data_IF_810589018466
#
_entry.id   IF_810589018466
#
_cell.length_a   1.000
_cell.length_b   1.000
_cell.length_c   1.000
_cell.angle_alpha   90.00
_cell.angle_beta   90.00
_cell.angle_gamma   90.00
#
_symmetry.space_group_name_H-M   'P 1'
#
loop_
_entity.id
_entity.type
_entity.pdbx_description
1 polymer ?
#
# COMPACT_ATOMS: atom_id res chain seq x y z
N UNK A 1 -55.67 51.88 0.55
CA UNK A 1 -56.75 52.01 0.03
C UNK A 1 -56.72 51.02 -0.93
N UNK A 2 -58.63 50.43 -1.15
CA UNK A 2 -59.54 49.74 -2.07
C UNK A 2 -58.31 48.26 -2.13
N UNK A 3 -59.42 47.53 -1.50
CA UNK A 3 -59.37 46.08 -1.46
C UNK A 3 -61.08 45.97 -2.86
N UNK A 4 -61.94 44.90 -3.10
CA UNK A 4 -61.43 43.79 -3.60
C UNK A 4 -62.18 43.29 -4.86
N UNK A 5 -62.14 41.64 -4.95
CA UNK A 5 -63.41 41.40 -5.84
C UNK A 5 -63.33 39.88 -5.91
N UNK A 6 -64.44 39.14 -5.31
CA UNK A 6 -64.60 37.52 -5.34
C UNK A 6 -65.70 37.35 -6.98
N UNK A 7 -65.26 36.00 -6.98
CA UNK A 7 -66.68 35.64 -7.73
C UNK A 7 -66.42 34.10 -8.21
N UNK A 8 -66.66 32.99 -7.54
CA UNK A 8 -67.79 32.53 -7.81
C UNK A 8 -68.34 31.30 -8.73
N UNK A 9 -67.75 30.38 -8.75
CA UNK A 9 -68.89 29.10 -8.15
C UNK A 9 -69.41 28.50 -10.04
N UNK A 10 -68.96 27.45 -10.49
CA UNK A 10 -69.82 26.19 -10.79
C UNK A 10 -69.39 25.12 -10.96
N UNK A 11 -70.31 23.87 -10.35
CA UNK A 11 -69.81 22.93 -10.13
C UNK A 11 -71.18 22.54 -11.51
N UNK A 12 -70.39 21.35 -12.12
CA UNK A 12 -71.05 19.85 -12.85
C UNK A 12 -70.51 18.37 -12.56
N UNK A 13 -71.33 17.88 -12.14
CA UNK A 13 -71.38 16.50 -12.24
C UNK A 13 -71.54 16.09 -12.96
N UNK A 14 -70.51 14.74 -13.77
CA UNK A 14 -71.02 14.08 -14.65
C UNK A 14 -70.63 12.71 -15.26
N UNK A 15 -71.25 11.21 -14.35
CA UNK A 15 -70.68 10.55 -13.96
C UNK A 15 -70.68 9.41 -15.30
N UNK A 16 -69.53 8.61 -15.32
CA UNK A 16 -69.62 7.06 -16.13
C UNK A 16 -68.60 7.00 -17.34
N UNK A 17 -67.36 5.81 -16.98
CA UNK A 17 -66.88 5.63 -18.06
C UNK A 17 -65.53 4.60 -17.76
N UNK A 18 -65.55 3.09 -17.16
CA UNK A 18 -64.61 2.63 -16.62
C UNK A 18 -63.97 2.02 -18.13
N UNK A 19 -62.90 2.36 -17.99
CA UNK A 19 -62.11 1.86 -19.45
C UNK A 19 -60.16 1.94 -18.61
N UNK A 20 -59.96 0.66 -18.21
CA UNK A 20 -59.15 -0.34 -18.07
C UNK A 20 -58.07 -0.42 -19.56
N UNK A 21 -57.01 1.02 -19.04
CA UNK A 21 -55.99 1.22 -20.38
C UNK A 21 -54.90 0.80 -19.45
N UNK A 22 -54.09 -0.50 -19.93
CA UNK A 22 -52.85 -1.21 -19.08
C UNK A 22 -51.59 -0.09 -20.25
N UNK A 23 -51.04 0.92 -19.46
CA UNK A 23 -49.71 1.14 -20.23
C UNK A 23 -48.77 0.77 -19.59
N UNK A 24 -48.49 0.15 -20.95
CA UNK A 24 -47.13 -0.73 -21.23
C UNK A 24 -45.91 0.85 -20.96
N UNK A 25 -45.17 0.85 -20.07
CA UNK A 25 -44.03 1.75 -19.79
C UNK A 25 -42.92 0.78 -20.09
N UNK A 26 -42.63 1.55 -21.69
CA UNK A 26 -41.29 0.80 -22.49
C UNK A 26 -40.15 1.45 -21.47
N UNK A 27 -39.32 0.67 -20.59
CA UNK A 27 -38.32 0.97 -19.96
C UNK A 27 -36.90 0.71 -20.82
N UNK A 28 -36.40 1.03 -21.53
CA UNK A 28 -35.15 1.01 -22.26
C UNK A 28 -34.25 0.87 -21.21
N UNK A 29 -33.74 -0.11 -20.78
CA UNK A 29 -32.64 -0.55 -20.23
C UNK A 29 -31.99 -1.83 -21.08
N UNK A 30 -31.38 -2.08 -21.75
CA UNK A 30 -30.42 -3.38 -22.37
C UNK A 30 -29.96 -4.04 -21.07
N UNK A 31 -30.51 -5.11 -20.72
CA UNK A 31 -30.39 -5.88 -19.93
C UNK A 31 -30.59 -7.31 -20.23
N UNK A 32 -30.58 -8.10 -20.66
CA UNK A 32 -30.78 -9.52 -20.54
C UNK A 32 -31.65 -10.02 -19.01
N UNK A 33 -32.48 -9.89 -18.65
CA UNK A 33 -33.26 -10.61 -17.40
C UNK A 33 -32.97 -11.90 -17.11
N UNK A 34 -31.93 -12.82 -16.44
CA UNK A 34 -32.11 -14.20 -16.37
C UNK A 34 -33.25 -14.40 -16.04
N UNK A 35 -34.02 -15.28 -16.22
CA UNK A 35 -35.65 -16.52 -15.63
C UNK A 35 -35.02 -17.09 -15.03
N UNK A 36 -34.86 -16.64 -13.62
CA UNK A 36 -34.96 -17.68 -12.70
C UNK A 36 -36.04 -18.63 -12.46
N UNK A 37 -35.85 -20.35 -12.81
CA UNK A 37 -36.25 -21.21 -12.76
C UNK A 37 -36.27 -21.63 -11.09
N UNK A 38 -36.94 -22.23 -10.41
CA UNK A 38 -37.01 -22.54 -8.60
C UNK A 38 -37.00 -23.98 -9.07
N UNK A 39 -34.98 -23.77 -8.47
CA UNK A 39 -34.54 -25.23 -8.87
C UNK A 39 -33.47 -25.44 -7.57
N UNK A 40 -34.06 -25.90 -6.52
CA UNK A 40 -33.25 -26.67 -5.77
C UNK A 40 -31.97 -26.17 -5.03
N UNK A 41 -31.71 -25.33 -4.01
CA UNK A 41 -30.14 -25.00 -3.49
C UNK A 41 -29.35 -26.23 -3.15
N UNK A 42 -28.28 -25.85 -4.19
CA UNK A 42 -26.77 -26.43 -3.00
C UNK A 42 -26.49 -25.02 -3.40
N UNK A 43 -25.81 -24.62 -2.36
CA UNK A 43 -24.74 -23.40 -2.85
C UNK A 43 -23.77 -23.87 -3.64
N UNK A 44 -23.81 -22.90 -4.68
CA UNK A 44 -23.23 -22.89 -5.90
C UNK A 44 -21.95 -21.81 -5.61
N UNK A 45 -20.46 -22.17 -4.78
CA UNK A 45 -19.50 -20.93 -4.92
C UNK A 45 -19.74 -20.70 -6.30
N UNK A 46 -19.00 -19.32 -6.38
CA UNK A 46 -18.65 -18.43 -7.40
C UNK A 46 -18.01 -19.54 -7.98
N UNK A 47 -18.02 -20.33 -9.18
CA UNK A 47 -16.96 -20.91 -10.18
C UNK A 47 -15.76 -19.71 -10.06
N UNK A 48 -14.70 -20.61 -9.74
CA UNK A 48 -13.34 -20.08 -10.10
C UNK A 48 -13.12 -19.56 -11.37
N UNK A 49 -12.33 -18.90 -11.56
CA UNK A 49 -11.89 -18.17 -13.50
C UNK A 49 -11.18 -19.59 -14.02
N UNK A 50 -11.80 -20.01 -15.11
CA UNK A 50 -11.54 -20.61 -16.10
C UNK A 50 -10.51 -20.26 -16.73
N UNK A 51 -9.74 -19.66 -16.22
CA UNK A 51 -8.07 -19.60 -17.01
C UNK A 51 -7.22 -20.52 -16.58
N UNK A 52 -6.43 -21.19 -17.80
CA UNK A 52 -4.82 -21.88 -17.33
C UNK A 52 -4.54 -21.05 -15.96
N UNK A 53 -4.14 -22.13 -15.34
CA UNK A 53 -3.09 -21.81 -13.93
C UNK A 53 -1.82 -21.32 -14.39
N UNK A 54 -1.56 -20.16 -14.13
CA UNK A 54 -0.45 -19.15 -14.26
C UNK A 54 0.51 -19.60 -13.18
N UNK A 55 1.48 -19.22 -13.71
CA UNK A 55 2.87 -18.93 -12.28
C UNK A 55 3.79 -17.81 -12.48
N UNK A 56 3.21 -17.38 -10.54
CA UNK A 56 3.87 -16.13 -11.15
C UNK A 56 4.75 -15.97 -9.81
N UNK A 57 5.78 -15.47 -10.03
CA UNK A 57 6.89 -15.07 -8.76
C UNK A 57 6.71 -14.04 -8.20
N UNK A 58 6.73 -13.64 -6.99
CA UNK A 58 7.09 -12.45 -6.11
C UNK A 58 8.41 -12.66 -5.07
N UNK A 59 9.21 -11.55 -5.84
CA UNK A 59 11.39 -11.42 -5.34
C UNK A 59 11.01 -10.49 -4.74
N UNK A 60 11.41 -10.11 -4.00
CA UNK A 60 11.24 -9.18 -3.02
C UNK A 60 12.74 -8.93 -2.19
N UNK A 61 13.01 -7.71 -1.30
CA UNK A 61 14.60 -7.21 -0.80
C UNK A 61 14.13 -7.54 0.60
N UNK A 62 13.03 -8.23 0.95
CA UNK A 62 12.67 -9.06 2.51
C UNK A 62 13.88 -9.28 3.25
N UNK A 63 14.06 -8.65 4.31
CA UNK A 63 14.95 -9.78 5.45
C UNK A 63 14.52 -10.27 6.66
N UNK A 64 15.09 -11.45 7.23
CA UNK A 64 14.28 -12.01 7.91
C UNK A 64 13.53 -10.97 9.42
N UNK A 65 12.22 -12.21 9.96
CA UNK A 65 11.41 -10.69 10.10
C UNK A 65 10.84 -9.39 10.21
N UNK A 66 11.18 -9.17 8.85
CA UNK A 66 10.27 -7.98 8.88
C UNK A 66 8.78 -7.94 8.27
N UNK A 67 7.63 -7.76 9.24
CA UNK A 67 6.30 -8.56 9.02
C UNK A 67 5.70 -7.69 8.20
N UNK A 68 6.44 -5.91 7.54
CA UNK A 68 5.67 -5.82 6.50
C UNK A 68 5.41 -6.75 4.79
N UNK A 69 6.46 -7.59 4.88
CA UNK A 69 6.19 -8.14 4.00
C UNK A 69 5.63 -9.56 4.26
N UNK A 70 5.02 -9.47 5.30
CA UNK A 70 3.79 -10.92 5.29
C UNK A 70 2.75 -10.07 5.31
N UNK A 71 2.44 -8.57 5.02
CA UNK A 71 0.82 -8.10 4.63
C UNK A 71 1.09 -8.41 3.12
N UNK A 72 2.28 -7.49 2.32
CA UNK A 72 2.37 -7.54 1.11
C UNK A 72 2.17 -9.17 0.16
N UNK A 73 2.86 -10.17 1.06
CA UNK A 73 2.66 -11.52 0.68
C UNK A 73 0.77 -11.87 0.66
N UNK A 74 0.24 -11.52 1.90
CA UNK A 74 -0.94 -11.52 2.36
C UNK A 74 -2.01 -11.26 1.11
N UNK A 75 -1.90 -10.21 0.47
CA UNK A 75 -2.62 -9.58 -0.63
C UNK A 75 -2.31 -10.34 -1.99
N UNK A 76 -1.36 -10.21 -2.52
CA UNK A 76 -0.76 -11.28 -3.34
C UNK A 76 -1.00 -12.82 -3.32
N UNK A 77 -1.44 -13.30 -2.21
CA UNK A 77 -1.81 -14.54 -2.36
C UNK A 77 -3.62 -14.61 -2.15
N UNK A 78 -4.17 -13.43 -1.58
CA UNK A 78 -5.86 -13.44 -1.83
C UNK A 78 -5.94 -13.01 -3.46
N UNK A 79 -5.11 -12.51 -4.13
CA UNK A 79 -5.40 -12.55 -5.76
C UNK A 79 -5.04 -13.52 -6.31
N UNK A 80 -4.06 -14.02 -6.20
CA UNK A 80 -3.66 -15.35 -6.87
C UNK A 80 -4.60 -16.61 -5.81
N UNK A 81 -5.12 -16.61 -5.01
CA UNK A 81 -6.50 -17.78 -5.37
C UNK A 81 -7.39 -17.27 -6.06
N UNK A 82 -7.79 -16.15 -6.09
CA UNK A 82 -8.74 -15.72 -6.69
C UNK A 82 -8.72 -15.82 -8.17
N UNK A 83 -7.74 -15.79 -8.85
CA UNK A 83 -7.36 -15.64 -10.34
C UNK A 83 -6.78 -17.11 -10.60
N UNK A 84 -6.50 -17.78 -9.98
CA UNK A 84 -6.14 -19.53 -10.10
C UNK A 84 -4.68 -19.35 -10.44
N UNK A 85 -3.89 -18.29 -9.91
CA UNK A 85 -2.31 -18.29 -9.89
C UNK A 85 -1.83 -19.38 -8.90
N UNK A 86 -0.47 -20.35 -9.54
CA UNK A 86 0.07 -20.54 -8.40
C UNK A 86 1.30 -19.65 -8.17
N UNK A 87 1.39 -19.67 -6.90
CA UNK A 87 2.01 -17.88 -6.43
C UNK A 87 3.29 -18.39 -6.03
N UNK A 88 4.61 -18.32 -6.12
CA UNK A 88 5.91 -18.08 -5.58
C UNK A 88 6.10 -17.02 -4.99
N UNK A 89 6.97 -17.19 -3.76
CA UNK A 89 7.47 -16.04 -3.21
C UNK A 89 8.79 -16.97 -2.50
N UNK A 90 9.71 -15.56 -3.05
CA UNK A 90 11.35 -15.69 -2.27
C UNK A 90 11.98 -13.87 -2.14
N UNK A 91 12.78 -14.00 -1.24
CA UNK A 91 13.39 -13.12 -0.83
C UNK A 91 14.40 -13.03 -0.19
N UNK A 92 15.38 -11.63 -0.88
CA UNK A 92 16.69 -11.50 0.11
C UNK A 92 16.97 -10.52 -0.07
N UNK A 93 17.58 -9.86 1.69
CA UNK A 93 17.87 -8.43 1.97
C UNK A 93 19.03 -7.97 0.52
N UNK A 94 20.15 -8.83 0.47
CA UNK A 94 21.36 -8.41 -0.42
C UNK A 94 20.53 -8.56 -1.79
N UNK A 95 21.47 -7.46 -2.95
CA UNK A 95 20.78 -6.93 -3.94
C UNK A 95 21.13 -8.14 -4.97
N UNK A 96 22.55 -8.87 -4.71
CA UNK A 96 23.20 -9.63 -5.84
C UNK A 96 22.50 -11.32 -5.49
N UNK A 97 22.09 -11.01 -4.29
CA UNK A 97 20.98 -12.48 -3.99
C UNK A 97 19.54 -12.44 -4.53
N UNK A 98 19.50 -11.59 -4.03
CA UNK A 98 18.12 -10.97 -4.89
C UNK A 98 17.71 -11.55 -6.62
N UNK A 99 18.81 -10.52 -7.24
CA UNK A 99 19.06 -11.07 -8.40
C UNK A 99 19.07 -12.36 -8.81
N UNK A 100 19.74 -13.38 -7.75
CA UNK A 100 19.71 -15.08 -8.23
C UNK A 100 18.47 -15.33 -8.06
N UNK A 101 17.70 -14.66 -7.41
CA UNK A 101 16.06 -15.07 -7.04
C UNK A 101 15.19 -15.03 -8.64
N UNK A 102 15.70 -13.53 -8.97
CA UNK A 102 14.81 -13.14 -10.47
C UNK A 102 15.16 -14.42 -11.23
N UNK A 103 16.59 -14.31 -11.53
CA UNK A 103 17.08 -15.36 -12.56
C UNK A 103 16.76 -16.80 -12.34
N UNK A 104 16.58 -17.45 -11.63
CA UNK A 104 15.54 -18.30 -10.59
C UNK A 104 14.50 -18.59 -11.74
N UNK A 105 13.13 -17.21 -10.55
CA UNK A 105 12.44 -17.14 -11.86
C UNK A 105 12.13 -17.36 -12.95
N UNK A 106 13.38 -16.42 -13.93
CA UNK A 106 13.21 -16.64 -15.57
C UNK A 106 13.61 -18.18 -15.50
N UNK A 107 14.30 -18.98 -15.39
CA UNK A 107 14.64 -20.29 -15.63
C UNK A 107 13.55 -21.18 -15.29
N UNK A 108 12.66 -20.89 -14.45
CA UNK A 108 11.77 -21.59 -14.07
C UNK A 108 10.35 -20.93 -15.14
N UNK A 109 10.54 -20.14 -15.83
CA UNK A 109 9.51 -19.98 -16.94
C UNK A 109 8.28 -19.60 -16.48
N UNK A 110 8.45 -18.73 -15.22
CA UNK A 110 6.63 -18.03 -14.95
C UNK A 110 6.52 -17.52 -15.82
N UNK A 111 4.85 -17.18 -15.73
CA UNK A 111 4.09 -16.51 -16.41
C UNK A 111 4.27 -15.19 -16.10
N UNK A 112 4.96 -14.60 -14.79
CA UNK A 112 4.87 -13.06 -14.60
C UNK A 112 5.92 -13.03 -13.38
N UNK A 113 6.64 -11.99 -13.16
CA UNK A 113 7.66 -11.47 -11.83
C UNK A 113 7.07 -10.09 -11.34
N UNK A 114 6.50 -9.99 -10.21
CA UNK A 114 6.86 -9.19 -9.12
C UNK A 114 7.99 -8.95 -8.81
N UNK A 115 8.92 -7.80 -8.95
CA UNK A 115 9.68 -7.63 -7.77
C UNK A 115 9.88 -6.20 -7.34
N UNK A 116 11.23 -5.96 -6.49
CA UNK A 116 11.37 -4.88 -5.56
C UNK A 116 12.55 -4.23 -6.23
N UNK A 117 12.73 -2.65 -6.32
CA UNK A 117 14.04 -2.48 -6.84
C UNK A 117 14.88 -1.72 -5.38
N UNK A 118 14.69 -1.77 -4.70
CA UNK A 118 15.41 -1.44 -3.64
C UNK A 118 16.87 -0.91 -3.43
N UNK A 119 17.58 -2.19 -4.47
CA UNK A 119 19.24 -2.01 -5.07
C UNK A 119 19.13 -2.09 -6.07
N UNK A 120 18.97 -1.33 -7.27
CA UNK A 120 18.68 -1.30 -8.12
C UNK A 120 19.68 -1.48 -9.26
N UNK A 121 21.10 -1.06 -8.68
CA UNK A 121 22.24 -0.95 -9.63
C UNK A 121 22.32 -2.89 -9.55
N UNK A 122 22.23 -3.95 -8.44
CA UNK A 122 22.27 -5.27 -8.53
C UNK A 122 21.55 -6.20 -9.05
N UNK A 123 19.97 -5.27 -9.19
CA UNK A 123 18.67 -5.75 -9.69
C UNK A 123 18.48 -5.86 -11.27
N UNK A 124 18.42 -4.43 -11.62
CA UNK A 124 18.10 -3.86 -12.85
C UNK A 124 18.36 -4.63 -14.42
N UNK A 125 19.67 -4.91 -13.89
CA UNK A 125 20.07 -6.28 -15.28
C UNK A 125 19.23 -7.42 -15.59
N UNK A 126 18.81 -8.08 -14.43
CA UNK A 126 18.08 -9.31 -14.26
C UNK A 126 16.84 -8.81 -14.97
N UNK A 127 16.27 -8.21 -14.08
CA UNK A 127 14.56 -7.63 -14.49
C UNK A 127 14.43 -7.38 -15.81
N UNK A 128 15.52 -6.85 -16.68
CA UNK A 128 15.41 -5.85 -18.23
C UNK A 128 15.50 -7.91 -18.47
N UNK A 129 16.35 -8.02 -18.24
CA UNK A 129 16.41 -9.87 -18.73
C UNK A 129 15.54 -10.72 -18.50
N UNK A 130 14.57 -10.38 -17.94
CA UNK A 130 13.11 -11.34 -17.83
C UNK A 130 12.38 -10.93 -18.68
N UNK A 131 12.14 -9.44 -18.74
CA UNK A 131 11.47 -8.40 -19.91
C UNK A 131 11.61 -8.88 -21.46
N UNK A 132 12.90 -8.74 -21.69
CA UNK A 132 13.65 -9.23 -23.09
C UNK A 132 12.87 -10.60 -22.89
N UNK A 133 13.05 -11.63 -21.92
CA UNK A 133 12.79 -13.19 -22.58
C UNK A 133 11.39 -13.16 -22.73
N UNK A 134 9.89 -12.08 -22.15
CA UNK A 134 9.06 -11.96 -22.53
C UNK A 134 7.97 -12.48 -21.46
N UNK A 135 8.82 -12.11 -20.07
CA UNK A 135 7.91 -12.68 -19.27
C UNK A 135 7.35 -10.91 -18.36
N UNK A 136 6.11 -10.78 -18.41
CA UNK A 136 5.84 -9.58 -17.99
C UNK A 136 6.31 -9.29 -16.51
N UNK A 137 6.64 -7.81 -16.34
CA UNK A 137 7.08 -7.37 -14.64
C UNK A 137 6.73 -6.62 -14.15
N UNK A 138 5.70 -6.43 -13.00
CA UNK A 138 5.47 -5.45 -12.38
C UNK A 138 6.63 -5.17 -11.25
N UNK A 139 6.72 -3.56 -10.77
CA UNK A 139 7.69 -3.11 -10.20
C UNK A 139 6.83 -2.72 -8.78
N UNK A 140 6.90 -3.09 -7.42
CA UNK A 140 6.42 -3.12 -5.97
C UNK A 140 7.37 -2.38 -5.36
N UNK A 141 6.68 -1.30 -4.65
CA UNK A 141 7.33 -0.67 -3.08
C UNK A 141 8.71 0.29 -3.41
N UNK A 142 9.90 -0.30 -3.81
CA UNK A 142 10.74 0.53 -4.03
C UNK A 142 11.19 0.48 -4.82
N UNK A 143 11.70 1.57 -5.77
CA UNK A 143 12.64 1.99 -7.15
C UNK A 143 11.31 1.94 -8.09
N UNK A 144 10.84 3.10 -7.53
CA UNK A 144 9.57 3.22 -8.59
C UNK A 144 9.99 3.96 -10.50
N UNK A 145 10.98 4.89 -9.88
CA UNK A 145 11.94 5.92 -10.70
C UNK A 145 12.85 4.78 -11.48
N UNK A 146 13.18 3.59 -11.79
CA UNK A 146 13.78 2.68 -12.08
C UNK A 146 12.66 1.63 -13.02
N UNK A 147 11.44 1.51 -12.59
CA UNK A 147 10.19 0.83 -13.14
C UNK A 147 10.15 1.04 -14.82
N UNK A 148 10.44 2.04 -15.17
CA UNK A 148 10.08 2.24 -17.20
C UNK A 148 11.70 1.49 -17.65
N UNK A 149 12.43 1.79 -17.03
CA UNK A 149 14.11 1.83 -17.78
C UNK A 149 14.25 0.40 -17.62
N UNK A 150 13.77 -0.35 -16.87
CA UNK A 150 13.87 -2.24 -16.45
C UNK A 150 12.70 -2.41 -17.60
N UNK A 151 11.65 -1.62 -18.41
CA UNK A 151 10.84 -2.66 -18.82
C UNK A 151 9.37 -3.08 -18.19
N UNK A 152 9.04 -2.54 -16.84
CA UNK A 152 8.40 -3.51 -16.45
C UNK A 152 6.48 -2.57 -16.89
N UNK A 153 5.84 -3.44 -16.75
CA UNK A 153 4.09 -2.68 -17.01
C UNK A 153 3.75 -1.51 -16.25
N UNK A 154 4.41 -1.79 -14.86
CA UNK A 154 4.13 -0.84 -14.07
C UNK A 154 4.54 -0.87 -12.70
N UNK A 155 4.52 0.06 -11.83
CA UNK A 155 4.97 0.57 -10.40
C UNK A 155 3.44 0.27 -9.38
N UNK A 156 3.99 -0.20 -8.42
CA UNK A 156 2.74 -0.27 -7.71
C UNK A 156 3.44 0.18 -6.45
N UNK A 157 2.72 0.78 -5.69
CA UNK A 157 3.84 1.74 -4.21
C UNK A 157 3.41 2.83 -3.68
N UNK A 158 3.81 3.62 -2.88
CA UNK A 158 4.09 5.42 -2.71
C UNK A 158 5.19 5.76 -3.67
N UNK A 159 4.95 7.21 -3.65
CA UNK A 159 6.36 8.27 -4.14
C UNK A 159 7.09 8.09 -2.65
N UNK A 160 7.87 7.70 -2.81
CA UNK A 160 8.79 7.66 -1.28
C UNK A 160 9.67 8.77 -1.02
N UNK A 161 9.39 10.12 -1.86
CA UNK A 161 10.00 11.39 -1.89
C UNK A 161 9.24 11.97 -1.41
N UNK A 162 7.70 11.88 -1.90
CA UNK A 162 6.20 13.00 -1.49
C UNK A 162 6.10 12.21 0.05
N UNK A 163 5.86 11.03 -0.12
CA UNK A 163 5.75 10.49 1.54
C UNK A 163 6.67 10.86 2.43
N UNK A 164 8.06 10.99 2.34
CA UNK A 164 9.10 12.07 2.82
C UNK A 164 9.04 13.89 3.04
N UNK A 165 8.35 14.50 1.91
CA UNK A 165 7.48 15.25 1.98
C UNK A 165 6.62 15.56 2.78
N UNK A 166 5.52 14.85 2.72
CA UNK A 166 4.78 14.72 3.82
C UNK A 166 4.69 14.64 5.37
N UNK A 167 5.41 13.72 5.81
CA UNK A 167 6.42 13.91 6.98
C UNK A 167 6.89 14.79 7.16
N UNK A 168 7.77 15.61 6.85
CA UNK A 168 8.40 17.32 7.11
C UNK A 168 7.42 18.28 7.16
N UNK A 169 6.52 18.11 6.43
CA UNK A 169 4.99 19.17 6.04
C UNK A 169 4.37 18.87 7.94
N UNK A 170 4.72 17.67 8.16
CA UNK A 170 3.22 17.25 9.59
C UNK A 170 4.68 17.21 10.67
N UNK A 171 6.03 17.34 10.88
CA UNK A 171 6.73 17.43 11.54
C UNK A 171 6.49 19.40 11.61
N UNK A 172 6.03 20.18 11.00
CA UNK A 172 6.51 21.60 10.73
C UNK A 172 4.69 22.02 11.50
N UNK A 173 3.73 21.15 11.19
CA UNK A 173 2.49 21.38 11.80
C UNK A 173 2.73 21.00 13.18
N UNK A 174 3.35 20.25 14.00
CA UNK A 174 3.89 19.76 15.38
C UNK A 174 4.87 20.75 15.81
N UNK A 175 5.47 21.75 15.37
CA UNK A 175 6.41 22.90 15.67
C UNK A 175 7.50 22.14 15.84
N UNK A 176 8.01 20.73 15.46
CA UNK A 176 9.54 20.12 15.55
C UNK A 176 10.53 20.84 14.99
N UNK A 177 11.93 20.67 15.51
CA UNK A 177 12.74 21.47 15.31
C UNK A 177 14.26 20.60 15.12
N UNK A 178 14.11 19.37 15.61
CA UNK A 178 15.04 18.87 15.14
C UNK A 178 15.10 16.69 14.95
N UNK A 179 15.11 16.82 13.65
CA UNK A 179 14.98 15.40 13.77
C UNK A 179 15.91 14.46 13.29
N UNK A 180 15.98 13.29 13.74
CA UNK A 180 16.97 12.11 13.47
C UNK A 180 15.99 10.85 12.85
N UNK A 181 16.31 10.82 11.55
CA UNK A 181 15.90 10.19 10.48
C UNK A 181 16.53 8.64 10.84
N UNK A 182 15.89 7.61 10.91
CA UNK A 182 16.26 6.15 11.04
C UNK A 182 16.49 4.98 9.92
N UNK A 183 17.42 4.88 9.64
CA UNK A 183 17.63 4.04 8.29
C UNK A 183 17.92 3.22 8.75
N UNK A 184 17.24 1.79 8.91
CA UNK A 184 17.07 0.31 9.20
C UNK A 184 17.77 -0.41 8.02
N UNK A 185 17.77 -0.07 6.36
CA UNK A 185 18.29 -0.74 5.25
C UNK A 185 19.40 0.24 4.57
N UNK A 186 20.76 0.58 4.58
CA UNK A 186 21.48 1.41 4.20
C UNK A 186 21.60 0.97 2.52
N UNK A 187 21.69 1.73 1.65
CA UNK A 187 21.89 1.24 0.19
C UNK A 187 20.13 0.88 -0.53
N UNK A 188 19.33 0.93 0.87
CA UNK A 188 17.58 0.96 0.16
C UNK A 188 17.51 2.31 0.03
N UNK A 189 17.22 2.58 -2.02
CA UNK A 189 16.82 4.08 -2.28
C UNK A 189 15.50 4.59 -1.64
N UNK A 190 14.49 3.67 -1.74
CA UNK A 190 13.44 4.45 -1.00
C UNK A 190 13.73 5.02 0.52
N UNK A 191 14.45 4.20 1.52
CA UNK A 191 14.59 4.76 2.56
C UNK A 191 15.41 5.96 2.60
N UNK A 192 16.58 5.86 1.80
CA UNK A 192 17.05 7.49 1.79
C UNK A 192 16.31 8.26 1.05
N UNK A 193 15.64 7.75 0.05
CA UNK A 193 14.73 9.00 -0.64
C UNK A 193 13.46 9.83 0.74
N UNK A 194 13.07 8.85 1.07
CA UNK A 194 11.73 9.08 2.62
C UNK A 194 13.13 9.91 3.47
N UNK A 195 14.35 9.54 3.53
CA UNK A 195 14.55 10.54 4.62
C UNK A 195 15.29 12.14 3.96
N UNK A 196 15.55 12.13 2.77
CA UNK A 196 15.64 13.33 1.65
C UNK A 196 14.51 13.54 1.71
N UNK A 197 13.35 13.22 1.28
CA UNK A 197 11.44 14.33 1.73
C UNK A 197 11.69 15.48 2.71
N UNK A 198 11.99 14.11 3.93
CA UNK A 198 11.74 15.28 5.19
C UNK A 198 12.45 16.05 5.12
N UNK A 199 13.80 16.11 4.88
CA UNK A 199 15.08 17.07 4.79
C UNK A 199 14.37 18.25 4.19
N UNK A 200 13.63 17.97 3.12
CA UNK A 200 13.62 19.17 1.78
C UNK A 200 12.22 20.10 2.72
N UNK A 201 11.23 19.49 3.12
CA UNK A 201 10.11 19.94 3.23
C UNK A 201 9.98 20.89 5.06
N UNK A 202 10.85 19.95 5.70
CA UNK A 202 10.91 20.14 7.47
C UNK A 202 11.81 21.46 7.69
N UNK A 203 11.13 22.40 8.20
CA UNK A 203 11.91 23.88 8.33
C UNK A 203 13.35 23.46 9.66
N UNK A 204 13.16 22.41 10.45
CA UNK A 204 14.23 22.11 11.06
C UNK A 204 15.19 21.44 10.87
N UNK A 205 16.07 20.80 11.27
CA UNK A 205 17.57 20.74 11.12
C UNK A 205 16.86 18.83 11.10
N UNK A 206 17.26 17.77 10.35
CA UNK A 206 17.55 16.28 10.28
C UNK A 206 18.48 15.86 9.81
N UNK A 207 19.16 14.73 10.98
CA UNK A 207 20.39 13.89 10.86
C UNK A 207 20.02 12.44 10.47
N UNK A 208 20.61 12.07 10.04
CA UNK A 208 20.51 10.57 9.68
C UNK A 208 21.17 9.63 10.47
N UNK A 209 20.41 8.52 10.49
CA UNK A 209 20.97 7.60 11.56
C UNK A 209 21.07 5.94 11.46
N UNK A 210 21.71 5.51 10.72
CA UNK A 210 21.70 4.27 10.39
C UNK A 210 22.00 3.01 11.22
N UNK A 211 21.15 2.12 11.03
CA UNK A 211 21.01 1.30 11.80
C UNK A 211 21.06 -0.48 11.38
N UNK A 212 21.61 -1.20 12.53
CA UNK A 212 21.48 -3.02 11.74
C UNK A 212 19.86 -3.16 11.89
N UNK A 213 19.45 -3.11 10.59
CA UNK A 213 18.12 -3.64 10.55
C UNK A 213 17.52 -4.96 11.08
N UNK A 214 18.79 -5.89 10.62
CA UNK A 214 18.24 -7.40 11.42
C UNK A 214 18.48 -7.61 12.61
N UNK A 215 19.29 -6.57 13.51
CA UNK A 215 19.62 -6.65 14.95
C UNK A 215 18.70 -5.64 15.27
N UNK A 216 17.40 -5.97 15.87
CA UNK A 216 16.68 -4.53 16.74
C UNK A 216 17.27 -4.35 18.34
N UNK A 217 17.99 -5.32 18.73
CA UNK A 217 18.89 -4.94 19.96
C UNK A 217 19.46 -3.73 19.75
N UNK A 218 20.84 -4.08 18.82
CA UNK A 218 21.47 -3.40 18.20
C UNK A 218 21.01 -1.54 17.54
N UNK A 219 19.81 -1.81 16.88
CA UNK A 219 19.43 -0.89 16.53
C UNK A 219 18.13 0.01 17.97
N UNK A 220 17.91 -0.13 18.76
CA UNK A 220 17.49 0.12 19.67
C UNK A 220 18.72 0.85 20.87
N UNK A 221 19.83 0.13 21.19
CA UNK A 221 21.12 0.35 21.48
C UNK A 221 21.20 1.75 20.40
N UNK A 222 21.79 1.98 19.28
CA UNK A 222 22.53 2.85 18.41
C UNK A 222 21.02 4.13 18.79
N UNK A 223 19.79 3.76 18.42
CA UNK A 223 19.47 5.20 18.59
C UNK A 223 19.11 5.67 19.95
N UNK A 224 19.33 4.85 20.93
CA UNK A 224 19.28 5.19 22.72
C UNK A 224 20.50 5.81 22.66
N UNK A 225 21.37 5.66 22.06
CA UNK A 225 23.40 6.07 22.01
C UNK A 225 22.89 7.56 21.67
N UNK A 226 22.34 7.80 20.69
CA UNK A 226 22.15 8.94 19.56
C UNK A 226 20.96 9.76 20.63
N UNK A 227 20.15 9.56 21.17
CA UNK A 227 19.67 10.46 22.08
C UNK A 227 19.99 11.01 23.15
N UNK A 228 20.98 10.12 23.71
CA UNK A 228 21.77 10.45 24.86
C UNK A 228 23.16 11.62 24.55
N UNK A 229 23.43 11.46 23.48
CA UNK A 229 24.54 12.25 22.87
C UNK A 229 23.67 13.46 22.11
N UNK A 230 22.70 13.53 22.49
CA UNK A 230 21.29 15.06 21.63
C UNK A 230 20.67 15.23 22.10
N UNK A 231 20.66 15.76 23.07
CA UNK A 231 19.33 16.62 23.66
C UNK A 231 18.51 17.37 23.27
N UNK A 232 19.16 17.64 21.85
CA UNK A 232 18.12 18.41 21.13
C UNK A 232 17.22 17.93 20.26
N UNK A 233 17.05 16.62 20.06
CA UNK A 233 16.55 15.67 18.90
C UNK A 233 15.18 15.63 19.64
N UNK A 234 14.13 16.42 19.09
CA UNK A 234 12.71 16.22 19.40
C UNK A 234 11.92 15.65 18.60
N UNK A 235 12.21 14.96 17.64
CA UNK A 235 11.66 13.84 17.06
C UNK A 235 12.48 12.89 16.33
N UNK A 236 11.92 11.50 16.78
CA UNK A 236 12.15 10.64 15.81
C UNK A 236 11.87 9.68 14.97
N UNK A 237 11.98 10.13 13.66
CA UNK A 237 11.22 9.41 12.16
C UNK A 237 11.77 7.93 11.66
N UNK A 238 11.32 6.80 12.34
CA UNK A 238 11.86 5.58 11.80
C UNK A 238 11.03 5.12 10.33
N UNK A 239 11.61 4.63 9.91
CA UNK A 239 11.22 4.05 7.93
C UNK A 239 10.29 2.96 8.12
N UNK A 240 9.91 2.22 9.12
CA UNK A 240 9.27 0.89 9.26
C UNK A 240 8.63 0.50 10.40
N UNK A 241 7.55 -0.33 10.59
CA UNK A 241 6.81 -0.17 12.16
C UNK A 241 7.32 -0.83 12.84
N UNK A 242 8.39 -2.06 12.79
CA UNK A 242 9.26 -2.60 13.78
C UNK A 242 10.10 -1.72 14.53
N UNK A 243 10.74 -1.05 13.70
CA UNK A 243 11.65 0.12 14.54
C UNK A 243 10.69 1.43 15.32
N UNK A 244 9.50 1.58 15.28
CA UNK A 244 8.40 2.62 16.14
C UNK A 244 8.74 1.99 17.61
N UNK A 245 8.68 0.29 17.97
CA UNK A 245 8.88 0.31 18.76
C UNK A 245 10.29 0.01 19.93
N UNK A 246 10.77 -0.14 18.86
CA UNK A 246 12.57 0.27 19.72
C UNK A 246 13.08 1.41 19.50
N UNK A 247 12.34 2.71 18.89
CA UNK A 247 12.51 3.92 19.22
C UNK A 247 12.01 4.66 20.73
N UNK A 248 10.56 3.74 20.81
CA UNK A 248 9.91 3.94 21.92
C UNK A 248 10.88 3.84 23.43
N UNK A 249 11.00 2.80 23.11
CA UNK A 249 12.58 2.14 24.00
C UNK A 249 13.47 2.62 24.24
N UNK A 250 14.04 2.73 23.27
CA UNK A 250 15.40 3.67 23.28
C UNK A 250 15.31 4.78 23.87
N UNK A 251 14.01 5.84 23.53
CA UNK A 251 13.57 6.78 24.16
C UNK A 251 13.42 7.14 25.46
N UNK A 252 13.11 6.09 26.47
CA UNK A 252 12.62 5.70 27.44
C UNK A 252 14.21 5.18 28.48
N UNK A 253 14.77 4.23 27.47
CA UNK A 253 16.35 4.60 28.14
C UNK A 253 17.10 5.33 28.22
N UNK A 254 16.91 6.33 27.36
CA UNK A 254 17.56 7.71 26.86
C UNK A 254 17.30 8.70 28.07
N UNK A 255 16.09 8.61 28.37
CA UNK A 255 15.18 9.71 29.30
C UNK A 255 14.85 10.90 28.36
N UNK A 256 14.57 10.71 27.08
CA UNK A 256 14.72 11.46 26.25
C UNK A 256 13.15 12.00 26.02
N UNK A 257 12.96 12.92 25.43
CA UNK A 257 11.28 13.56 25.79
C UNK A 257 10.62 13.46 23.83
N UNK A 258 11.68 13.17 22.90
CA UNK A 258 11.51 13.23 21.21
C UNK A 258 10.32 12.62 21.17
N UNK A 259 9.32 13.00 20.48
CA UNK A 259 8.03 12.23 19.76
C UNK A 259 8.73 11.04 19.08
N UNK A 260 8.15 10.11 19.05
CA UNK A 260 8.54 9.03 17.43
C UNK A 260 7.20 8.94 16.64
N UNK A 261 7.69 9.19 15.68
CA UNK A 261 7.07 9.05 14.22
C UNK A 261 7.30 7.60 13.26
N UNK A 262 6.70 6.96 12.46
CA UNK A 262 6.94 5.92 11.81
C UNK A 262 6.46 5.84 10.24
N UNK A 263 6.97 5.01 9.46
CA UNK A 263 6.19 4.82 8.63
C UNK A 263 6.24 3.13 8.48
N UNK A 264 4.67 2.78 7.82
CA UNK A 264 4.36 1.70 7.83
C UNK A 264 3.06 1.71 8.99
N UNK A 265 2.25 0.53 9.12
CA UNK A 265 1.16 0.44 10.12
C UNK A 265 1.50 -0.93 10.51
N UNK A 266 1.34 -1.55 11.81
CA UNK A 266 0.69 -3.45 11.92
C UNK A 266 0.06 -2.96 13.31
N UNK A 267 -0.30 -3.67 13.89
CA UNK A 267 -0.72 -3.81 15.17
C UNK A 267 -0.13 -3.21 16.52
N UNK A 268 1.14 -3.57 16.48
CA UNK A 268 1.79 -2.95 17.89
C UNK A 268 1.90 -1.21 17.28
N UNK A 269 1.97 -0.68 15.88
CA UNK A 269 1.94 1.01 15.50
C UNK A 269 0.61 1.46 16.13
N UNK A 270 -0.28 0.91 15.79
CA UNK A 270 -1.65 0.85 16.16
C UNK A 270 -2.32 1.18 17.26
N UNK A 271 -1.35 0.04 18.26
CA UNK A 271 -1.74 0.34 19.98
C UNK A 271 -1.14 1.52 20.22
N UNK A 272 0.88 1.52 19.82
CA UNK A 272 1.15 2.88 20.35
C UNK A 272 0.58 3.94 19.88
N UNK A 273 -0.28 4.51 18.94
CA UNK A 273 -0.75 5.88 18.44
C UNK A 273 -1.98 5.70 19.26
N UNK A 274 -2.91 4.71 19.87
CA UNK A 274 -4.08 4.66 20.72
C UNK A 274 -3.14 5.57 22.15
N UNK A 275 -2.27 5.00 22.45
CA UNK A 275 -1.49 5.26 23.78
C UNK A 275 -0.34 6.71 23.48
N UNK A 276 -0.59 7.24 22.51
CA UNK A 276 0.38 8.44 22.18
C UNK A 276 1.86 8.01 22.70
N UNK A 277 2.29 7.20 22.52
CA UNK A 277 3.53 6.63 22.49
C UNK A 277 4.28 6.99 20.66
N UNK A 278 3.35 6.50 20.07
CA UNK A 278 3.68 7.16 18.03
C UNK A 278 2.79 8.52 18.20
N UNK A 279 3.09 9.38 17.53
CA UNK A 279 2.45 10.90 17.42
C UNK A 279 1.75 10.38 15.57
N UNK A 280 2.18 9.59 15.10
CA UNK A 280 2.10 9.34 13.34
C UNK A 280 2.48 8.54 13.27
N UNK A 281 2.04 7.81 11.97
CA UNK A 281 2.72 6.54 10.89
C UNK A 281 2.08 7.25 9.74
N UNK A 282 3.31 6.87 8.68
CA UNK A 282 2.94 7.16 7.38
C UNK A 282 2.25 5.26 6.48
N UNK A 283 1.25 5.71 6.26
CA UNK A 283 0.33 4.20 5.61
C UNK A 283 0.61 4.09 4.06
N UNK A 284 1.28 3.22 3.49
CA UNK A 284 1.43 3.14 2.32
C UNK A 284 0.54 2.06 1.80
N UNK A 285 -0.36 1.14 2.81
CA UNK A 285 -1.51 -0.15 2.17
C UNK A 285 -0.51 -0.98 1.18
N UNK A 286 0.49 -2.07 2.07
CA UNK A 286 1.54 -2.49 1.92
C UNK A 286 0.31 -4.26 1.34
N UNK A 287 -1.01 -4.49 1.67
CA UNK A 287 -1.73 -6.01 1.19
C UNK A 287 -1.93 -5.16 -0.40
N UNK A 288 -2.62 -3.81 -0.18
CA UNK A 288 -2.76 -3.30 -2.11
C UNK A 288 -1.79 -3.83 -2.74
N UNK A 289 -0.35 -3.20 -2.51
CA UNK A 289 0.52 -3.30 -3.75
C UNK A 289 0.53 -5.01 -4.28
N UNK A 290 0.46 -5.84 -2.67
CA UNK A 290 0.85 -7.23 -3.06
C UNK A 290 -0.80 -8.19 -4.02
N UNK A 291 -1.63 -7.32 -3.80
CA UNK A 291 -2.82 -7.45 -4.74
C UNK A 291 -3.38 -7.30 -5.88
N UNK A 292 -2.56 -6.17 -5.85
CA UNK A 292 -2.75 -5.32 -7.62
C UNK A 292 -1.79 -6.15 -8.25
N UNK A 293 -0.83 -6.05 -7.81
CA UNK A 293 0.29 -6.77 -8.74
C UNK A 293 0.55 -8.01 -9.00
N UNK A 294 -0.48 -9.20 -8.64
CA UNK A 294 -0.62 -10.27 -8.93
C UNK A 294 -1.76 -10.17 -9.47
N UNK A 295 -2.86 -9.33 -9.37
CA UNK A 295 -4.31 -8.99 -10.59
C UNK A 295 -3.44 -8.65 -11.66
N UNK A 296 -2.37 -7.79 -11.82
CA UNK A 296 -2.39 -7.00 -12.96
C UNK A 296 -1.35 -7.55 -13.67
N UNK A 297 -0.74 -8.49 -13.49
CA UNK A 297 -0.13 -9.44 -14.41
C UNK A 297 -1.13 -10.75 -14.81
N UNK A 298 -2.17 -11.26 -13.74
CA UNK A 298 -3.17 -11.96 -14.74
C UNK A 298 -3.96 -11.31 -15.57
N UNK A 299 -4.27 -9.66 -15.22
CA UNK A 299 -5.28 -9.33 -16.14
C UNK A 299 -4.09 -8.62 -17.42
N UNK A 300 -2.93 -8.55 -17.74
CA UNK A 300 -2.21 -8.42 -18.43
C UNK A 300 -2.14 -9.49 -19.64
N UNK A 301 -1.93 -10.87 -19.00
CA UNK A 301 -1.96 -12.09 -19.67
C UNK A 301 -3.10 -12.62 -20.25
N UNK A 302 -4.47 -12.41 -19.50
CA UNK A 302 -5.82 -12.88 -19.89
C UNK A 302 -6.41 -12.07 -21.58
N UNK A 303 -5.87 -10.66 -20.64
CA UNK A 303 -7.13 -9.31 -21.98
C UNK A 303 -5.99 -8.67 -22.07
N UNK A 304 -4.73 -8.11 -21.88
CA UNK A 304 -3.65 -7.41 -22.46
C UNK A 304 -4.09 -5.94 -21.49
N UNK A 305 -4.41 -6.02 -20.37
CA UNK A 305 -4.93 -4.78 -19.83
C UNK A 305 -3.29 -4.24 -18.81
N UNK A 306 -3.24 -2.93 -18.77
CA UNK A 306 -2.31 -2.50 -17.80
C UNK A 306 -2.67 -1.61 -17.36
N UNK A 307 -2.37 -1.77 -15.62
CA UNK A 307 -2.75 -0.58 -14.80
C UNK A 307 -2.39 0.55 -14.70
N UNK A 308 -2.53 1.36 -14.37
CA UNK A 308 -2.54 3.08 -14.80
C UNK A 308 -1.93 3.46 -15.84
N UNK A 309 -2.56 2.31 -16.82
CA UNK A 309 -1.86 3.22 -18.29
C UNK A 309 -0.22 2.86 -18.83
N UNK A 310 0.88 2.10 -17.52
CA UNK A 310 2.31 2.27 -17.50
C UNK A 310 2.57 3.37 -16.69
N UNK A 311 1.50 4.20 -15.89
CA UNK A 311 2.39 4.94 -14.63
C UNK A 311 2.11 4.02 -13.27
N UNK A 312 3.19 4.75 -12.40
CA UNK A 312 2.91 4.05 -11.16
C UNK A 312 1.55 4.42 -10.07
N UNK A 313 1.17 3.43 -9.72
CA UNK A 313 -0.29 3.17 -9.22
C UNK A 313 0.11 3.60 -7.49
N UNK A 314 -0.24 4.65 -6.91
CA UNK A 314 0.27 4.70 -5.97
C UNK A 314 -1.12 4.42 -5.02
N UNK A 315 -0.40 3.49 -4.01
CA UNK A 315 -0.80 3.09 -2.43
C UNK A 315 -0.85 4.15 -1.41
N UNK A 316 -0.58 5.25 -1.44
CA UNK A 316 0.03 6.22 -0.36
C UNK A 316 0.54 7.33 -0.65
N UNK A 317 1.31 8.45 0.18
CA UNK A 317 1.53 7.89 1.39
C UNK A 317 0.01 8.43 2.02
N UNK A 318 -0.26 8.02 3.34
CA UNK A 318 -1.59 8.31 3.92
C UNK A 318 -1.08 8.78 5.50
N UNK A 319 -1.26 9.76 6.01
CA UNK A 319 -0.67 10.46 7.51
C UNK A 319 -1.75 9.50 8.41
N UNK A 320 -1.29 8.49 9.58
CA UNK A 320 -2.13 8.08 10.09
C UNK A 320 -1.85 8.89 11.63
N UNK A 321 -3.33 8.86 12.60
CA UNK A 321 -2.72 9.32 13.71
C UNK A 321 -3.96 8.74 14.71
N UNK A 322 -3.81 8.96 16.33
CA UNK A 322 -4.55 8.62 16.98
C UNK A 322 -6.09 8.04 16.68
N UNK A 323 -6.60 9.16 16.28
CA UNK A 323 -7.97 9.54 15.32
C UNK A 323 -8.86 8.50 14.68
N UNK A 324 -7.61 8.41 13.84
CA UNK A 324 -7.87 7.09 12.82
C UNK A 324 -7.85 5.46 12.88
N UNK A 325 -7.19 5.11 14.65
CA UNK A 325 -7.42 4.03 14.76
C UNK A 325 -8.49 3.04 15.12
N UNK A 326 -9.31 3.74 15.48
CA UNK A 326 -10.97 3.33 15.81
C UNK A 326 -10.99 2.36 13.80
N UNK A 327 -10.85 2.74 12.94
CA UNK A 327 -11.35 2.40 11.24
C UNK A 327 -10.09 1.23 11.19
N UNK A 328 -9.00 1.23 11.72
CA UNK A 328 -7.74 0.63 11.55
C UNK A 328 -7.30 -0.83 12.52
N UNK A 329 -7.98 -0.64 13.35
CA UNK A 329 -7.39 -1.93 14.42
C UNK A 329 -7.77 -3.15 14.24
N UNK A 330 -9.02 -3.20 13.97
CA UNK A 330 -9.41 -4.47 13.13
C UNK A 330 -8.64 -4.72 11.97
N UNK A 331 -8.44 -3.98 10.86
CA UNK A 331 -7.61 -4.82 9.77
C UNK A 331 -6.21 -4.51 10.17
N UNK A 332 -5.37 -4.33 10.80
CA UNK A 332 -4.20 -4.25 11.04
C UNK A 332 -3.97 -5.87 11.91
N UNK A 333 -5.34 -5.68 13.27
CA UNK A 333 -5.02 -6.97 13.72
C UNK A 333 -5.31 -8.43 12.54
N UNK A 334 -5.97 -8.10 11.55
CA UNK A 334 -5.86 -9.10 10.69
C UNK A 334 -4.84 -9.33 9.83
N UNK A 335 -3.72 -8.57 9.80
CA UNK A 335 -2.72 -8.52 8.76
C UNK A 335 -3.33 -8.15 7.37
N UNK A 336 -4.11 -7.04 7.24
CA UNK A 336 -4.50 -6.84 5.82
C UNK A 336 -4.34 -5.24 5.57
N UNK A 337 -3.55 -4.62 6.58
CA UNK A 337 -2.98 -3.31 6.82
C UNK A 337 -1.64 -3.07 7.40
#
# INVERSE_FOLDING_TARGET
MRTPRKAATLIAICTIGLALTTLTGCSSSGGKSAEDKPGSGSGQGVKGVSTPRMKIAMVTHAGEGDTFWDIVRSGAKQAAAKDNVEFLYSAHKEGKEQAQLVQAAIDQKVDGIVVTLAKPEAVKAVVAKAVKAGIPVVTINSGAQFSAEVGALSHIGQDEKVAGEAVGEELNKRGRKKAVCVIHEQGNVSLEERCAGVKKTFKGSVETLNVEGTNMPASTSSIEAKLQADHGIDTIVTLGAPFAAASVKAKEGSGSKAEVDTFDLNAEVVKRLKAAQVGFAVDQQPYLQGYLAVDELWLNKTNGNVIGGGKPVLTGPAIVTADDVPQLEEYTARGTR
#
